data_IF_944500413728
#
_entry.id   IF_944500413728
#
_cell.length_a   1.000
_cell.length_b   1.000
_cell.length_c   1.000
_cell.angle_alpha   90.00
_cell.angle_beta   90.00
_cell.angle_gamma   90.00
#
_symmetry.space_group_name_H-M   'P 1'
#
loop_
_entity.id
_entity.type
_entity.pdbx_description
1 polymer ?
#
# COMPACT_ATOMS: atom_id res chain seq x y z
N UNK A 1 11.32 -7.12 -5.65
CA UNK A 1 11.19 -6.75 -4.79
C UNK A 1 10.34 -5.06 -4.40
N UNK A 2 10.44 -4.26 -3.41
CA UNK A 2 9.87 -3.09 -3.25
C UNK A 2 11.36 -2.54 -3.79
N UNK A 3 11.43 -1.46 -4.53
CA UNK A 3 13.41 -0.54 -4.56
C UNK A 3 12.51 0.71 -5.31
N UNK A 4 13.52 1.99 -5.03
CA UNK A 4 13.54 3.01 -5.35
C UNK A 4 14.37 3.09 -7.10
N UNK A 5 13.73 3.03 -8.32
CA UNK A 5 14.32 2.84 -9.63
C UNK A 5 15.33 3.55 -9.70
N UNK A 6 16.34 2.51 -10.53
CA UNK A 6 17.54 3.35 -11.30
C UNK A 6 17.58 2.90 -12.79
N UNK A 7 18.66 3.83 -13.22
CA UNK A 7 18.65 3.61 -14.55
C UNK A 7 18.98 1.88 -14.99
N UNK A 8 19.86 1.62 -14.33
CA UNK A 8 20.32 -0.17 -14.21
C UNK A 8 19.89 -0.95 -14.01
N UNK A 9 18.23 -0.94 -13.81
CA UNK A 9 17.20 -1.20 -13.62
C UNK A 9 16.41 -1.54 -15.17
N UNK A 10 16.83 -0.67 -15.83
CA UNK A 10 16.24 -0.53 -17.21
C UNK A 10 15.87 -2.38 -17.98
N UNK A 11 17.35 -2.86 -17.29
CA UNK A 11 17.53 -4.10 -17.93
C UNK A 11 16.65 -5.26 -17.47
N UNK A 12 15.85 -5.11 -16.23
CA UNK A 12 14.85 -5.90 -16.07
C UNK A 12 13.44 -5.65 -17.07
N UNK A 13 13.65 -4.65 -17.93
CA UNK A 13 12.43 -4.35 -18.45
C UNK A 13 11.69 -5.19 -19.40
N UNK A 14 12.70 -5.88 -20.46
CA UNK A 14 11.77 -7.21 -21.22
C UNK A 14 11.53 -8.34 -20.36
N UNK A 15 11.81 -8.57 -19.32
CA UNK A 15 11.59 -9.96 -17.99
C UNK A 15 10.72 -9.14 -17.35
N UNK A 16 9.46 -7.86 -16.93
CA UNK A 16 9.03 -7.89 -16.18
C UNK A 16 7.61 -8.25 -16.33
N UNK A 17 7.05 -9.09 -15.23
CA UNK A 17 5.58 -9.75 -15.52
C UNK A 17 5.18 -8.46 -15.13
N UNK A 18 5.18 -8.09 -13.91
CA UNK A 18 4.41 -6.96 -13.46
C UNK A 18 5.54 -6.06 -12.73
N UNK A 19 4.89 -4.76 -12.80
CA UNK A 19 5.67 -3.71 -11.79
C UNK A 19 4.38 -3.19 -11.58
N UNK A 20 4.35 -2.06 -10.58
CA UNK A 20 3.54 -1.00 -10.30
C UNK A 20 4.02 0.28 -9.33
N UNK A 21 4.22 1.30 -9.94
CA UNK A 21 4.77 2.86 -9.37
C UNK A 21 4.02 3.21 -8.39
N UNK A 22 4.46 3.76 -7.42
CA UNK A 22 3.57 4.45 -6.31
C UNK A 22 4.38 5.74 -5.59
N UNK A 23 3.71 6.06 -4.47
CA UNK A 23 4.54 7.24 -4.13
C UNK A 23 6.44 7.05 -3.81
N UNK A 24 6.84 8.19 -3.25
CA UNK A 24 8.17 7.93 -2.81
C UNK A 24 8.82 7.07 -1.40
N UNK A 25 9.81 6.76 -1.42
CA UNK A 25 10.58 5.98 -0.43
C UNK A 25 10.18 6.73 1.46
N UNK A 26 10.04 5.55 1.93
CA UNK A 26 9.64 6.18 3.48
C UNK A 26 10.71 6.08 4.43
N UNK A 27 11.02 4.61 4.26
CA UNK A 27 12.31 4.42 5.27
C UNK A 27 13.05 3.39 3.90
N UNK A 28 14.11 3.24 3.94
CA UNK A 28 14.81 1.89 3.24
C UNK A 28 16.29 1.31 3.74
N UNK A 29 16.44 -0.17 4.23
CA UNK A 29 17.80 -0.82 4.96
C UNK A 29 18.63 -0.41 4.03
N UNK A 30 19.74 0.73 4.28
CA UNK A 30 21.46 0.65 4.37
C UNK A 30 21.91 -0.82 3.92
N UNK A 31 21.75 -0.92 2.70
CA UNK A 31 22.92 -2.46 2.55
C UNK A 31 24.06 -2.37 3.44
N UNK A 32 24.89 -1.25 3.74
CA UNK A 32 26.36 -1.27 3.81
C UNK A 32 25.87 -1.30 5.82
N UNK A 33 25.14 -0.34 5.95
CA UNK A 33 25.37 -0.80 7.81
C UNK A 33 24.10 -1.67 8.36
N UNK A 34 22.90 -1.93 7.73
CA UNK A 34 21.89 -2.59 8.13
C UNK A 34 21.00 -1.24 8.72
N UNK A 35 21.32 -0.40 9.04
CA UNK A 35 20.26 0.39 9.71
C UNK A 35 18.90 0.99 8.35
N UNK A 36 17.81 1.29 9.23
CA UNK A 36 16.44 1.59 8.34
C UNK A 36 16.80 3.21 8.55
N UNK A 37 17.17 3.54 7.03
CA UNK A 37 17.16 4.81 6.90
C UNK A 37 15.66 5.51 6.46
N UNK A 38 15.42 6.99 6.86
CA UNK A 38 14.56 7.96 6.51
C UNK A 38 14.48 8.16 5.21
N UNK A 39 13.54 7.95 4.07
CA UNK A 39 13.86 8.28 2.79
C UNK A 39 13.93 9.71 2.43
N UNK A 40 14.69 10.23 1.64
CA UNK A 40 15.50 11.30 1.25
C UNK A 40 14.34 12.94 1.19
N UNK A 41 13.20 12.11 0.73
CA UNK A 41 11.68 13.01 0.37
C UNK A 41 11.33 13.71 1.85
N UNK A 42 11.24 12.59 3.03
CA UNK A 42 10.37 12.92 3.95
C UNK A 42 9.89 13.80 4.64
N UNK A 43 11.23 14.98 4.50
CA UNK A 43 11.58 15.68 5.37
C UNK A 43 11.19 16.85 4.13
N UNK A 44 10.80 16.85 2.83
CA UNK A 44 10.86 17.72 2.00
C UNK A 44 9.03 17.77 1.45
N UNK A 45 8.10 18.64 1.62
CA UNK A 45 6.69 19.04 1.31
C UNK A 45 6.36 18.67 0.01
N UNK A 46 7.24 19.58 -1.08
CA UNK A 46 6.52 19.40 -2.79
C UNK A 46 7.95 18.10 -2.82
N UNK A 47 8.96 17.59 -2.65
CA UNK A 47 9.58 16.98 -3.10
C UNK A 47 9.19 15.26 -3.00
N UNK A 48 8.07 15.27 -2.39
CA UNK A 48 7.29 13.59 -1.84
C UNK A 48 5.96 13.79 -2.07
N UNK A 49 5.54 14.37 -2.48
CA UNK A 49 4.10 14.43 -2.64
C UNK A 49 3.17 13.70 -2.22
N UNK A 50 3.22 14.03 -0.76
CA UNK A 50 2.70 12.82 0.11
C UNK A 50 1.35 12.58 0.27
N UNK A 51 0.56 12.57 -0.35
CA UNK A 51 -0.91 12.91 -1.08
C UNK A 51 -1.48 13.17 0.00
N UNK A 52 -2.82 12.32 0.24
CA UNK A 52 -3.62 12.49 1.88
C UNK A 52 -4.82 13.81 1.96
N UNK A 53 -4.37 15.13 1.68
CA UNK A 53 -5.33 16.05 1.79
C UNK A 53 -5.17 16.82 0.41
N UNK A 54 -6.43 16.87 0.25
CA UNK A 54 -6.46 18.53 -0.88
C UNK A 54 -6.50 19.34 -0.64
N UNK A 55 -6.70 19.68 0.75
CA UNK A 55 -6.22 21.05 1.15
C UNK A 55 -4.64 21.12 2.20
N UNK A 56 -3.86 20.52 1.27
CA UNK A 56 -2.32 20.32 2.01
C UNK A 56 -2.07 19.82 3.49
N UNK A 57 -2.90 19.71 4.08
CA UNK A 57 -3.01 19.33 6.05
C UNK A 57 -1.42 18.32 5.61
N UNK A 58 -0.30 19.10 6.74
CA UNK A 58 0.87 17.62 6.93
C UNK A 58 0.37 16.83 7.83
N UNK A 59 -0.51 17.00 8.46
CA UNK A 59 -1.04 15.65 8.97
C UNK A 59 -2.43 15.04 8.78
N UNK A 60 -2.53 13.99 8.26
CA UNK A 60 -3.90 13.84 7.13
C UNK A 60 -3.78 12.06 7.68
N UNK A 61 -5.14 11.24 6.80
CA UNK A 61 -5.21 9.88 6.16
C UNK A 61 -3.68 9.73 5.23
N UNK A 62 -3.20 8.59 5.23
CA UNK A 62 -2.13 7.76 4.81
C UNK A 62 -2.20 6.33 5.07
N UNK A 63 -1.91 5.66 4.10
CA UNK A 63 -1.11 4.63 3.67
C UNK A 63 -0.21 4.23 3.52
N UNK A 64 0.90 3.25 3.56
CA UNK A 64 1.73 2.75 2.73
C UNK A 64 2.07 1.29 3.04
N UNK A 65 3.04 1.03 2.41
CA UNK A 65 3.72 -0.70 2.32
C UNK A 65 4.85 -0.34 2.13
N UNK A 66 5.03 -1.55 3.60
CA UNK A 66 6.30 -1.90 3.77
C UNK A 66 6.32 -3.74 4.07
N UNK A 67 7.86 -3.63 3.07
CA UNK A 67 8.39 -5.34 2.68
C UNK A 67 9.29 -5.45 4.37
N UNK A 68 9.38 -6.74 4.88
CA UNK A 68 9.90 -7.10 5.59
C UNK A 68 10.56 -8.64 5.57
N UNK A 69 11.96 -8.70 5.47
CA UNK A 69 12.31 -10.09 5.36
C UNK A 69 13.13 -10.21 6.70
N UNK A 70 12.91 -11.54 7.18
CA UNK A 70 13.14 -11.83 8.96
C UNK A 70 13.08 -13.25 8.85
N UNK A 71 14.04 -14.08 9.55
CA UNK A 71 13.78 -15.86 9.55
C UNK A 71 13.85 -16.27 8.26
N UNK A 72 14.36 -16.17 7.32
CA UNK A 72 13.85 -16.18 5.97
C UNK A 72 12.80 -16.25 5.17
N UNK A 73 11.82 -15.52 6.16
CA UNK A 73 10.69 -14.90 5.27
C UNK A 73 10.23 -13.87 4.96
N UNK A 74 9.38 -13.45 4.11
CA UNK A 74 8.80 -12.05 3.71
C UNK A 74 7.47 -11.80 3.95
N UNK A 75 7.46 -10.87 4.71
CA UNK A 75 6.04 -10.11 4.61
C UNK A 75 6.09 -8.89 4.02
N UNK A 76 4.67 -8.77 3.72
CA UNK A 76 4.10 -7.60 3.32
C UNK A 76 3.35 -6.96 4.24
N UNK A 77 3.82 -5.79 4.75
CA UNK A 77 2.75 -4.68 5.66
C UNK A 77 1.88 -3.84 4.80
N UNK A 78 0.54 -3.57 5.43
CA UNK A 78 0.47 -2.28 4.64
C UNK A 78 -0.36 -2.03 6.19
N UNK A 79 0.24 -0.27 5.94
CA UNK A 79 -0.04 0.64 6.92
C UNK A 79 -1.20 1.40 6.55
N UNK A 80 -2.31 1.22 7.60
CA UNK A 80 -3.05 2.14 7.52
C UNK A 80 -3.26 3.73 8.56
N UNK A 81 -3.01 4.88 8.40
CA UNK A 81 -3.38 5.93 9.17
C UNK A 81 -3.80 6.69 8.87
N UNK A 82 -5.41 7.03 9.98
CA UNK A 82 -6.27 7.84 10.19
C UNK A 82 -5.50 9.16 10.53
N UNK A 83 -4.84 9.12 10.83
CA UNK A 83 -3.63 10.66 11.11
C UNK A 83 -2.17 10.87 11.23
N UNK A 84 -1.97 10.73 10.61
CA UNK A 84 0.13 11.37 10.86
C UNK A 84 0.24 11.90 9.51
N UNK A 85 1.72 12.09 9.80
CA UNK A 85 3.00 13.07 9.33
C UNK A 85 3.84 12.35 8.53
N UNK A 86 4.37 12.30 7.60
CA UNK A 86 5.31 11.46 6.48
C UNK A 86 5.90 11.06 7.69
N UNK A 87 6.68 12.03 8.56
CA UNK A 87 7.93 11.61 9.13
C UNK A 87 7.15 10.42 10.55
N UNK A 88 6.30 10.82 11.12
CA UNK A 88 5.88 10.12 11.76
C UNK A 88 5.40 8.56 10.81
N UNK A 89 5.30 8.85 10.36
CA UNK A 89 4.86 7.46 9.33
C UNK A 89 6.81 6.44 9.08
N UNK A 90 7.14 7.35 8.99
CA UNK A 90 8.81 6.86 8.68
C UNK A 90 9.13 6.12 10.12
N UNK A 91 8.78 6.75 11.33
CA UNK A 91 9.01 5.99 13.03
C UNK A 91 8.53 4.67 12.85
N UNK A 92 7.56 5.21 12.37
CA UNK A 92 6.48 3.36 12.31
C UNK A 92 6.99 2.32 11.52
N UNK A 93 7.43 2.83 10.08
CA UNK A 93 8.06 1.55 9.70
C UNK A 93 9.53 1.20 10.07
N UNK A 94 10.30 2.34 10.38
CA UNK A 94 11.52 2.03 11.38
C UNK A 94 11.32 0.95 12.64
N UNK A 95 10.46 1.51 13.26
CA UNK A 95 9.99 0.24 14.47
C UNK A 95 9.40 -1.00 13.83
N UNK A 96 8.81 -1.20 12.83
CA UNK A 96 8.20 -2.30 12.00
C UNK A 96 10.01 -3.09 10.93
N UNK A 97 10.53 -2.51 11.52
CA UNK A 97 12.30 -3.21 10.70
C UNK A 97 11.98 -3.28 9.62
N UNK A 98 10.96 -2.54 8.31
CA UNK A 98 10.71 -2.49 6.92
C UNK A 98 12.28 -2.53 6.32
N UNK A 99 12.39 -3.46 5.51
CA UNK A 99 13.73 -3.33 4.65
C UNK A 99 13.99 -2.09 3.46
N UNK A 100 12.34 -2.20 3.18
CA UNK A 100 12.06 -0.50 2.43
C UNK A 100 10.37 -0.36 2.41
N UNK A 101 10.23 0.81 2.68
CA UNK A 101 8.53 1.49 2.76
C UNK A 101 8.24 2.37 2.07
N UNK A 102 7.58 2.36 1.31
CA UNK A 102 6.60 3.54 0.07
C UNK A 102 5.38 3.95 0.14
N UNK A 103 5.15 5.27 0.66
CA UNK A 103 3.53 5.65 0.72
C UNK A 103 2.97 4.57 -0.61
N UNK A 104 1.65 5.61 -0.32
CA UNK A 104 1.14 4.89 -1.49
C UNK A 104 -0.52 6.04 -1.53
N UNK A 105 -0.93 6.34 -2.66
CA UNK A 105 -1.87 7.48 -3.09
C UNK A 105 -3.11 7.03 -2.39
N UNK A 106 -3.34 7.46 -1.29
CA UNK A 106 -4.46 7.25 -0.45
C UNK A 106 -4.88 8.62 -0.54
N UNK A 107 -6.07 8.95 -0.30
CA UNK A 107 -6.39 10.34 -0.25
C UNK A 107 -8.02 10.39 0.47
N UNK A 108 -8.61 9.10 0.32
CA UNK A 108 -9.68 9.10 0.97
C UNK A 108 -10.41 7.76 2.07
N UNK A 109 -10.57 7.56 3.19
CA UNK A 109 -11.22 6.24 3.62
C UNK A 109 -11.74 4.99 3.02
N UNK A 110 -12.89 5.45 1.95
CA UNK A 110 -13.27 3.96 1.51
C UNK A 110 -12.30 4.23 -0.05
N UNK A 111 -11.05 4.72 0.04
CA UNK A 111 -9.90 4.26 -1.00
C UNK A 111 -9.21 3.80 -0.44
N UNK A 112 -9.14 2.95 1.10
CA UNK A 112 -8.37 2.28 2.04
C UNK A 112 -7.53 0.84 1.20
N UNK A 113 -8.22 0.87 0.02
CA UNK A 113 -7.15 -0.29 -0.82
C UNK A 113 -6.56 -1.82 -0.28
N UNK A 114 -7.45 -1.92 1.34
CA UNK A 114 -7.42 -2.98 1.86
C UNK A 114 -7.96 -3.79 2.47
N UNK A 115 -8.60 -4.90 1.83
CA UNK A 115 -9.90 -5.47 2.35
C UNK A 115 -9.71 -7.09 1.96
N UNK A 116 -9.99 -8.22 3.35
CA UNK A 116 -9.92 -9.30 3.30
C UNK A 116 -10.88 -9.74 2.41
N UNK A 117 -11.12 -10.88 1.53
CA UNK A 117 -12.01 -11.52 0.48
C UNK A 117 -11.23 -13.07 1.03
N UNK A 118 -13.20 -13.79 1.45
CA UNK A 118 -13.29 -14.99 1.41
C UNK A 118 -14.32 -15.67 0.27
N UNK A 119 -13.96 -16.80 -0.16
CA UNK A 119 -15.23 -17.47 -0.77
C UNK A 119 -16.15 -17.51 -0.05
N UNK A 120 -17.49 -17.20 -0.89
CA UNK A 120 -18.86 -17.24 0.17
C UNK A 120 -18.82 -19.00 0.16
N UNK A 121 -20.16 -18.90 0.90
CA UNK A 121 -20.26 -20.77 1.22
C UNK A 121 -21.29 -21.28 0.05
N UNK A 122 -20.97 -20.44 -0.80
CA UNK A 122 -21.95 -21.06 -1.85
C UNK A 122 -20.74 -21.46 -2.51
N UNK A 123 -19.18 -21.15 -2.64
CA UNK A 123 -18.20 -21.32 -3.76
C UNK A 123 -18.44 -20.58 -5.10
N UNK A 124 -19.41 -19.91 -4.94
CA UNK A 124 -19.95 -19.29 -6.14
C UNK A 124 -19.21 -17.77 -6.67
N UNK A 125 -18.39 -16.98 -5.75
CA UNK A 125 -17.88 -15.50 -5.57
C UNK A 125 -17.29 -15.35 -4.72
N UNK A 126 -16.78 -14.24 -3.71
CA UNK A 126 -16.31 -13.72 -2.84
C UNK A 126 -16.95 -12.50 -2.00
N UNK A 127 -16.79 -12.65 -0.75
CA UNK A 127 -16.61 -11.47 0.65
C UNK A 127 -16.04 -10.74 1.06
N UNK A 128 -15.85 -9.83 1.27
CA UNK A 128 -15.02 -9.25 1.38
C UNK A 128 -15.30 -8.48 3.08
N UNK A 129 -14.03 -8.41 3.92
CA UNK A 129 -14.05 -7.80 4.87
C UNK A 129 -12.95 -6.91 4.88
N UNK A 130 -13.46 -5.31 4.95
CA UNK A 130 -13.14 -4.13 4.84
C UNK A 130 -12.62 -3.67 5.77
N UNK A 131 -11.14 -2.96 5.92
CA UNK A 131 -10.59 -2.27 7.20
C UNK A 131 -11.44 -0.92 7.62
N UNK A 132 -12.34 0.01 6.69
CA UNK A 132 -13.37 0.83 7.21
C UNK A 132 -14.48 0.65 6.08
N UNK A 133 -15.05 0.55 7.32
CA UNK A 133 -17.02 0.97 6.85
C UNK A 133 -17.28 1.89 5.41
N UNK A 134 -16.57 2.81 5.73
CA UNK A 134 -16.49 3.70 4.27
C UNK A 134 -16.65 3.26 3.14
N UNK A 135 -15.22 2.11 2.89
CA UNK A 135 -15.33 1.21 2.11
C UNK A 135 -16.19 0.20 1.72
N UNK A 136 -16.83 -0.32 2.86
CA UNK A 136 -17.70 -1.55 2.57
C UNK A 136 -18.98 -0.79 1.71
N UNK A 137 -19.18 0.36 2.50
CA UNK A 137 -20.53 1.36 1.92
C UNK A 137 -20.34 1.90 0.53
N UNK A 138 -19.15 1.90 -0.20
CA UNK A 138 -18.83 2.19 -1.58
C UNK A 138 -18.73 1.17 -2.38
N UNK A 139 -18.60 -0.30 -1.70
CA UNK A 139 -19.60 -1.40 -2.80
C UNK A 139 -20.54 -1.17 -3.48
N UNK A 140 -20.56 -1.13 -4.46
CA UNK A 140 -21.84 -1.17 -5.46
C UNK A 140 -22.81 -2.10 -5.60
N UNK A 141 -24.24 -1.88 -5.31
CA UNK A 141 -24.99 -3.23 -5.18
C UNK A 141 -25.71 -3.37 -6.88
N UNK A 142 -25.79 -5.02 -7.27
CA UNK A 142 -26.05 -5.43 -8.21
C UNK A 142 -27.53 -6.46 -7.97
N UNK A 143 -27.84 -6.79 -8.85
CA UNK A 143 -29.23 -7.90 -8.96
C UNK A 143 -29.01 -8.77 -7.69
N UNK A 144 -27.74 -9.41 -7.48
CA UNK A 144 -27.58 -10.54 -6.31
C UNK A 144 -26.78 -9.92 -4.85
N UNK A 145 -27.33 -8.63 -4.61
CA UNK A 145 -27.02 -7.62 -3.88
C UNK A 145 -25.42 -6.75 -4.16
N UNK A 146 -24.98 -6.53 -2.35
CA UNK A 146 -23.61 -6.19 -2.23
C UNK A 146 -22.51 -6.30 -3.19
N UNK A 147 -21.78 -5.90 -3.82
CA UNK A 147 -20.62 -6.45 -4.30
C UNK A 147 -19.24 -6.08 -4.05
N UNK A 148 -17.78 -6.50 -3.88
CA UNK A 148 -16.89 -5.51 -3.91
C UNK A 148 -16.35 -5.33 -4.78
N UNK A 149 -16.13 -3.80 -4.65
CA UNK A 149 -16.15 -3.05 -5.75
C UNK A 149 -14.73 -3.52 -6.30
N UNK A 150 -13.17 -3.43 -5.82
CA UNK A 150 -12.39 -3.40 -6.67
C UNK A 150 -12.05 -5.36 -6.75
N UNK A 151 -12.81 -5.99 -6.56
CA UNK A 151 -12.93 -7.47 -7.49
C UNK A 151 -13.75 -7.74 -8.61
N UNK A 152 -15.08 -7.08 -8.24
CA UNK A 152 -15.72 -7.08 -9.78
C UNK A 152 -15.47 -5.43 -10.88
N UNK A 153 -15.08 -4.59 -10.63
CA UNK A 153 -15.17 -3.96 -11.71
C UNK A 153 -13.90 -3.64 -11.97
N UNK A 154 -13.00 -3.20 -12.95
CA UNK A 154 -12.25 -2.43 -13.59
C UNK A 154 -12.05 -0.87 -13.08
N UNK A 155 -11.27 -1.04 -11.93
CA UNK A 155 -11.38 0.20 -11.13
C UNK A 155 -9.59 0.86 -11.66
N UNK A 156 -9.49 2.27 -12.21
CA UNK A 156 -8.13 2.96 -12.33
C UNK A 156 -7.10 2.94 -10.62
N UNK A 157 -7.60 2.68 -9.89
CA UNK A 157 -7.54 2.58 -8.73
C UNK A 157 -6.68 0.91 -8.39
N UNK A 158 -5.20 1.25 -7.40
CA UNK A 158 -5.01 0.30 -6.70
C UNK A 158 -5.52 -0.71 -6.15
N UNK A 159 -5.39 -1.96 -6.45
CA UNK A 159 -5.79 -3.21 -6.19
C UNK A 159 -4.66 -4.34 -5.64
N UNK A 160 -4.34 -4.29 -4.45
CA UNK A 160 -3.35 -5.74 -3.86
C UNK A 160 -4.21 -6.10 -3.31
N UNK A 161 -4.18 -8.11 -3.91
CA UNK A 161 -5.10 -9.09 -3.50
C UNK A 161 -3.93 -9.97 -3.31
N UNK A 162 -4.22 -11.26 -2.10
CA UNK A 162 -3.43 -12.17 -1.89
C UNK A 162 -4.13 -13.43 -1.87
N UNK A 163 -3.95 -14.34 -2.89
CA UNK A 163 -4.61 -15.31 -2.89
C UNK A 163 -4.35 -16.62 -2.03
N UNK A 164 -4.75 -17.52 -1.19
CA UNK A 164 -4.02 -18.56 -0.58
C UNK A 164 -3.14 -19.27 -1.90
N UNK A 165 -2.33 -19.69 -1.84
CA UNK A 165 -1.55 -20.59 -2.44
C UNK A 165 -2.31 -22.01 -2.26
N UNK A 166 -2.87 -22.87 -3.59
CA UNK A 166 -3.28 -23.92 -3.69
C UNK A 166 -2.57 -25.09 -3.29
#
# INVERSE_FOLDING_TARGET
GMKTWEEADNAMIPNLAYARQNGVTVVERDPATGEIKVGDRVNSWGGGNWSGSADAQLRTLRSGMCLRETGGRKFLMYGYFSSVTPSAMARVFQAYDCDYGMILDMNSPELTYMAYFQHNTRGDGVIGSHLSSLMKESDPYLAGGQVPRFVNFSDNRDFIYMLRKE
#
